data_IF_785726293719
#
_entry.id   IF_785726293719
#
_cell.length_a   1.000
_cell.length_b   1.000
_cell.length_c   1.000
_cell.angle_alpha   90.00
_cell.angle_beta   90.00
_cell.angle_gamma   90.00
#
_symmetry.space_group_name_H-M   'P 1'
#
loop_
_entity.id
_entity.type
_entity.pdbx_description
1 polymer ?
#
# COMPACT_ATOMS: atom_id res chain seq x y z
N UNK A 1 7.17 7.84 -19.77
CA UNK A 1 8.41 8.57 -18.81
C UNK A 1 9.12 7.37 -17.86
N UNK A 2 10.78 8.23 -17.41
CA UNK A 2 10.88 7.07 -16.32
C UNK A 2 9.94 7.57 -15.51
N UNK A 3 9.23 7.03 -14.24
CA UNK A 3 8.41 7.25 -13.78
C UNK A 3 6.39 6.81 -13.76
N UNK A 4 6.87 6.92 -14.99
CA UNK A 4 5.16 7.03 -15.52
C UNK A 4 4.87 5.22 -14.85
N UNK A 5 3.38 5.08 -15.14
CA UNK A 5 2.79 4.04 -14.82
C UNK A 5 3.22 3.01 -15.90
N UNK A 6 3.57 1.82 -15.27
CA UNK A 6 3.93 0.76 -16.30
C UNK A 6 3.68 -0.59 -15.41
N UNK A 7 2.90 -1.09 -14.42
CA UNK A 7 2.14 -1.85 -13.37
C UNK A 7 1.26 -1.69 -13.76
N UNK A 8 0.07 -2.56 -13.78
CA UNK A 8 -1.31 -3.06 -13.40
C UNK A 8 -1.78 -3.46 -12.60
N UNK A 9 -2.45 -3.67 -11.12
CA UNK A 9 -2.86 -4.46 -10.47
C UNK A 9 -4.67 -4.91 -10.83
N UNK A 10 -4.11 -5.93 -10.86
CA UNK A 10 -5.34 -6.81 -11.45
C UNK A 10 -6.09 -7.55 -9.98
N UNK A 11 -7.09 -6.72 -9.31
CA UNK A 11 -7.91 -7.62 -8.07
C UNK A 11 -8.38 -9.08 -8.16
N UNK A 12 -8.17 -10.10 -7.65
CA UNK A 12 -9.01 -11.25 -7.67
C UNK A 12 -10.31 -11.94 -7.62
N UNK A 13 -10.99 -10.16 -7.04
CA UNK A 13 -12.32 -9.97 -6.69
C UNK A 13 -12.51 -8.65 -7.77
N UNK A 14 -14.44 -8.63 -7.04
CA UNK A 14 -14.81 -7.62 -8.21
C UNK A 14 -14.49 -6.15 -8.48
N UNK A 15 -13.65 -5.92 -7.86
CA UNK A 15 -12.96 -4.61 -8.44
C UNK A 15 -11.99 -4.42 -9.78
N UNK A 16 -12.41 -2.93 -10.20
CA UNK A 16 -11.81 -3.09 -11.31
C UNK A 16 -9.95 -2.88 -11.60
N UNK A 17 -9.53 -3.52 -12.52
CA UNK A 17 -7.89 -3.19 -13.29
C UNK A 17 -7.28 -1.31 -12.51
N UNK A 18 -6.58 -1.46 -11.66
CA UNK A 18 -6.45 0.08 -12.40
C UNK A 18 -4.47 -0.03 -12.17
N UNK A 19 -3.91 0.95 -12.51
CA UNK A 19 -2.47 1.09 -12.65
C UNK A 19 -1.61 1.53 -11.33
N UNK A 20 -0.64 0.88 -11.02
CA UNK A 20 0.47 0.78 -9.63
C UNK A 20 0.89 2.05 -10.15
N UNK A 21 1.01 3.31 -9.25
CA UNK A 21 1.91 4.12 -9.23
C UNK A 21 3.51 4.30 -8.79
N UNK A 22 4.20 4.75 -9.44
CA UNK A 22 5.67 4.62 -9.10
C UNK A 22 5.58 4.72 -7.60
N UNK A 23 7.10 4.56 -7.22
CA UNK A 23 7.45 4.30 -5.51
C UNK A 23 6.07 4.05 -4.59
N UNK A 24 4.86 3.64 -4.94
CA UNK A 24 3.85 2.78 -3.66
C UNK A 24 4.26 1.40 -3.68
N UNK A 25 4.42 1.21 -2.10
CA UNK A 25 4.80 -0.26 -1.82
C UNK A 25 3.63 -1.22 -2.38
N UNK A 26 3.81 -2.27 -3.18
CA UNK A 26 3.32 -3.23 -3.33
C UNK A 26 3.13 -4.55 -2.28
N UNK A 27 2.22 -5.02 -1.94
CA UNK A 27 2.10 -6.44 -1.00
C UNK A 27 2.47 -6.33 0.53
N UNK A 28 2.55 -5.05 0.94
CA UNK A 28 2.67 -4.51 2.39
C UNK A 28 1.91 -5.33 3.46
N UNK A 29 0.57 -5.21 3.16
CA UNK A 29 -0.16 -6.26 3.83
C UNK A 29 0.02 -7.95 3.83
N UNK A 30 0.48 -8.47 2.83
CA UNK A 30 1.07 -9.65 3.03
C UNK A 30 2.59 -9.56 3.91
N UNK A 31 2.98 -8.69 3.45
CA UNK A 31 3.96 -8.30 4.69
C UNK A 31 4.18 -8.55 5.86
N UNK A 32 3.08 -7.21 6.14
CA UNK A 32 2.97 -7.35 7.33
C UNK A 32 1.84 -8.08 8.42
N UNK A 33 0.62 -8.54 7.93
CA UNK A 33 -0.31 -9.34 8.22
C UNK A 33 -0.13 -11.16 7.82
N UNK A 34 0.65 -11.24 6.90
CA UNK A 34 0.69 -12.69 6.50
C UNK A 34 -0.76 -13.17 5.63
N UNK A 35 -1.73 -12.33 4.79
CA UNK A 35 -2.45 -12.69 4.58
C UNK A 35 -2.67 -13.10 2.96
N UNK A 36 -3.29 -13.81 2.17
CA UNK A 36 -3.08 -14.17 1.01
C UNK A 36 -3.22 -13.30 -0.36
N UNK A 37 -2.51 -13.61 -0.91
CA UNK A 37 -2.64 -12.87 -2.51
C UNK A 37 -3.96 -12.69 -2.52
N UNK A 38 -4.59 -11.01 -3.03
CA UNK A 38 -5.54 -10.57 -3.10
C UNK A 38 -5.73 -9.98 -4.72
N UNK A 39 -4.39 -10.09 -5.18
CA UNK A 39 -4.07 -9.23 -6.49
C UNK A 39 -3.68 -9.79 -7.65
N UNK A 40 -2.94 -9.83 -8.81
CA UNK A 40 -1.95 -10.31 -9.42
C UNK A 40 -1.27 -8.55 -10.20
N UNK A 41 -0.17 -8.84 -10.29
CA UNK A 41 0.46 -7.65 -10.46
C UNK A 41 1.30 -7.80 -12.03
N UNK A 42 0.96 -7.35 -12.79
CA UNK A 42 1.32 -7.28 -14.21
C UNK A 42 2.55 -6.14 -14.72
N UNK A 43 3.50 -6.23 -15.14
CA UNK A 43 3.76 -5.41 -15.87
C UNK A 43 3.57 -5.43 -17.21
N UNK A 44 3.14 -3.82 -17.37
CA UNK A 44 2.33 -3.61 -19.23
C UNK A 44 3.53 -2.63 -20.37
N UNK A 45 4.41 -2.45 -19.27
CA UNK A 45 5.78 -2.39 -19.89
C UNK A 45 7.11 -2.54 -19.11
N UNK A 46 7.95 -2.10 -19.87
CA UNK A 46 9.91 -2.56 -18.93
C UNK A 46 9.99 -1.16 -17.96
N UNK A 47 9.69 -2.08 -16.64
CA UNK A 47 9.87 -1.75 -15.50
C UNK A 47 11.10 -1.87 -14.28
N UNK A 48 11.87 -1.39 -13.85
CA UNK A 48 12.85 -1.64 -12.98
C UNK A 48 11.53 -1.90 -11.40
N UNK A 49 12.14 -2.77 -10.60
CA UNK A 49 11.77 -2.77 -8.83
C UNK A 49 12.27 -3.03 -7.99
N UNK A 50 11.81 -2.73 -7.33
CA UNK A 50 13.17 -2.84 -5.92
C UNK A 50 11.87 -3.72 -4.89
N UNK A 51 12.86 -5.11 -5.06
CA UNK A 51 11.99 -6.31 -4.12
C UNK A 51 12.77 -6.06 -2.95
N UNK A 52 11.95 -6.10 -1.76
CA UNK A 52 12.28 -5.78 0.02
C UNK A 52 12.14 -7.48 0.51
N UNK A 53 12.77 -8.31 0.80
CA UNK A 53 12.66 -9.43 1.58
C UNK A 53 11.81 -9.16 2.70
N UNK A 54 10.38 -9.95 3.38
CA UNK A 54 9.75 -10.05 4.32
C UNK A 54 10.74 -9.61 5.60
N UNK A 55 11.84 -10.62 5.80
CA UNK A 55 12.72 -10.25 6.93
C UNK A 55 12.94 -9.09 7.10
N UNK A 56 13.60 -8.72 6.29
CA UNK A 56 14.58 -7.10 5.72
C UNK A 56 13.30 -6.06 6.07
N UNK A 57 12.24 -5.79 5.23
CA UNK A 57 11.32 -4.83 5.52
C UNK A 57 10.66 -4.98 7.38
N UNK A 58 10.34 -5.90 7.93
CA UNK A 58 10.00 -6.16 8.68
C UNK A 58 11.09 -5.60 10.47
N UNK A 59 12.40 -5.99 9.77
CA UNK A 59 13.56 -5.38 10.94
C UNK A 59 13.64 -4.35 10.41
N UNK A 60 14.05 -3.25 9.22
CA UNK A 60 14.27 -2.51 8.88
C UNK A 60 13.29 -1.08 9.05
N UNK A 61 12.66 -1.59 8.08
CA UNK A 61 11.60 -0.41 8.13
C UNK A 61 10.28 -0.48 8.30
N UNK A 62 9.63 -1.51 8.91
CA UNK A 62 8.27 -1.75 9.65
C UNK A 62 8.30 -1.26 11.11
N UNK A 63 8.09 -0.10 11.28
CA UNK A 63 7.91 0.40 12.37
C UNK A 63 6.27 1.29 13.02
N UNK A 64 5.58 -0.13 13.47
CA UNK A 64 4.03 0.59 14.04
C UNK A 64 4.31 1.79 14.84
N UNK A 65 3.27 2.43 14.98
CA UNK A 65 3.13 3.35 16.14
C UNK A 65 2.93 2.63 17.95
N UNK A 66 4.13 3.42 18.65
CA UNK A 66 3.48 3.31 19.92
C UNK A 66 2.49 3.71 20.26
N UNK A 67 1.73 3.47 21.53
CA UNK A 67 0.38 3.41 22.07
C UNK A 67 0.46 5.37 22.05
N UNK A 68 1.84 5.90 22.54
CA UNK A 68 1.52 7.52 22.65
C UNK A 68 1.45 7.49 21.45
N UNK A 69 2.11 7.29 20.39
CA UNK A 69 2.09 8.10 19.32
C UNK A 69 0.93 7.98 18.62
N UNK A 70 0.28 6.54 18.54
CA UNK A 70 -1.00 6.27 18.35
C UNK A 70 -1.82 6.94 18.73
N UNK A 71 -1.93 7.37 20.16
CA UNK A 71 -3.18 8.29 21.03
C UNK A 71 -2.74 9.75 20.34
N UNK A 72 -1.65 10.32 20.15
CA UNK A 72 -1.31 11.82 19.83
C UNK A 72 -2.39 11.79 18.26
N UNK A 73 -1.73 11.15 17.79
CA UNK A 73 -2.30 10.93 15.91
C UNK A 73 -3.80 11.17 15.85
N UNK A 74 -4.90 10.47 16.83
CA UNK A 74 -6.24 10.19 16.59
C UNK A 74 -6.73 11.76 17.29
N UNK A 75 -6.15 12.28 17.93
CA UNK A 75 -6.36 13.17 18.94
C UNK A 75 -6.32 14.45 18.29
N UNK A 76 -4.93 14.34 17.26
CA UNK A 76 -4.71 15.32 16.57
C UNK A 76 -5.67 15.48 15.30
N UNK A 77 -6.09 14.53 14.67
CA UNK A 77 -6.81 14.86 13.86
C UNK A 77 -7.95 15.79 14.00
N UNK A 78 -8.01 16.96 13.30
CA UNK A 78 -9.97 17.70 12.97
C UNK A 78 -10.56 16.90 12.75
N UNK A 79 -11.66 16.81 13.83
CA UNK A 79 -13.46 16.30 13.64
C UNK A 79 -13.47 16.51 12.60
N UNK A 80 -12.80 16.31 11.13
CA UNK A 80 -13.84 16.20 9.79
C UNK A 80 -15.41 15.46 9.74
N UNK A 81 -16.10 16.21 10.01
CA UNK A 81 -17.51 16.37 9.63
C UNK A 81 -18.41 15.48 9.14
N UNK A 82 -19.15 15.27 10.17
CA UNK A 82 -20.68 14.43 9.61
C UNK A 82 -21.13 14.93 8.48
N UNK A 83 -21.07 15.67 7.57
CA UNK A 83 -21.57 16.28 6.05
C UNK A 83 -20.67 16.42 4.96
N UNK A 84 -21.39 15.10 4.04
CA UNK A 84 -22.03 15.08 2.70
C UNK A 84 -22.39 13.48 2.16
N UNK A 85 -23.42 13.44 2.69
CA UNK A 85 -24.55 12.41 2.23
C UNK A 85 -25.56 13.19 1.22
N UNK A 86 -25.18 12.43 -0.47
CA UNK A 86 -26.05 12.88 -0.95
C UNK A 86 -27.69 11.91 -0.86
#
# INVERSE_FOLDING_TARGET
MPLDDGLEVRPMGGYRSFPARAFIPIGSTGVIRGGPRNADVLATDRVRVLVIPRSQYLTHWYRPYSLLELRQRLLAQPTNEREALP
#
